data_IF_577889705876
#
_entry.id   IF_577889705876
#
_cell.length_a   1.000
_cell.length_b   1.000
_cell.length_c   1.000
_cell.angle_alpha   90.00
_cell.angle_beta   90.00
_cell.angle_gamma   90.00
#
_symmetry.space_group_name_H-M   'P 1'
#
loop_
_entity.id
_entity.type
_entity.pdbx_description
1 polymer ?
#
# COMPACT_ATOMS: atom_id res chain seq x y z
N UNK A 1 7.35 -8.81 -27.74
CA UNK A 1 5.68 -9.20 -28.62
C UNK A 1 5.08 -9.88 -27.50
N UNK A 2 4.15 -9.92 -27.88
CA UNK A 2 2.95 -10.50 -27.09
C UNK A 2 3.15 -12.14 -27.58
N UNK A 3 3.86 -13.01 -26.65
CA UNK A 3 3.66 -14.00 -27.30
C UNK A 3 2.44 -14.73 -27.89
N UNK A 4 2.47 -15.17 -28.71
CA UNK A 4 0.98 -15.82 -29.14
C UNK A 4 1.07 -17.08 -28.29
N UNK A 5 0.64 -17.63 -27.46
CA UNK A 5 0.36 -18.61 -26.39
C UNK A 5 -1.05 -19.14 -26.66
N UNK A 6 -1.40 -19.94 -27.96
CA UNK A 6 -2.28 -20.43 -28.19
C UNK A 6 -2.73 -21.42 -27.35
N UNK A 7 -3.67 -21.51 -26.64
CA UNK A 7 -4.06 -22.78 -25.87
C UNK A 7 -5.44 -23.32 -26.34
N UNK A 8 -5.32 -24.53 -27.23
CA UNK A 8 -6.00 -25.46 -27.98
C UNK A 8 -7.16 -26.22 -27.16
N UNK A 9 -8.42 -25.18 -27.11
CA UNK A 9 -9.23 -25.90 -26.08
C UNK A 9 -9.64 -27.09 -26.29
N UNK A 10 -9.40 -27.86 -25.15
CA UNK A 10 -9.78 -29.28 -25.16
C UNK A 10 -11.11 -29.65 -25.52
N UNK A 11 -11.29 -30.62 -26.41
CA UNK A 11 -12.83 -30.90 -26.72
C UNK A 11 -14.11 -31.33 -25.78
N UNK A 12 -14.40 -31.08 -25.25
CA UNK A 12 -15.28 -31.36 -24.21
C UNK A 12 -15.36 -30.98 -23.02
N UNK A 13 -14.28 -30.04 -22.06
CA UNK A 13 -14.35 -29.50 -21.33
C UNK A 13 -14.47 -27.76 -21.29
N UNK A 14 -15.36 -27.15 -20.57
CA UNK A 14 -15.52 -26.00 -20.69
C UNK A 14 -14.00 -25.04 -19.98
N UNK A 15 -13.38 -24.53 -20.18
CA UNK A 15 -12.18 -24.21 -19.69
C UNK A 15 -12.85 -22.50 -19.72
N UNK A 16 -12.68 -22.10 -18.82
CA UNK A 16 -12.98 -20.86 -17.82
C UNK A 16 -11.88 -19.43 -18.41
N UNK A 17 -12.33 -18.29 -18.90
CA UNK A 17 -11.01 -17.48 -19.35
C UNK A 17 -11.21 -16.85 -18.26
N UNK A 18 -9.86 -16.33 -17.86
CA UNK A 18 -9.22 -15.24 -16.84
C UNK A 18 -9.08 -13.71 -17.78
N UNK A 19 -8.66 -13.34 -16.42
CA UNK A 19 -8.02 -11.59 -16.72
C UNK A 19 -7.10 -12.09 -18.11
N UNK A 20 -6.45 -10.92 -18.76
CA UNK A 20 -4.95 -11.40 -19.79
C UNK A 20 -5.23 -12.70 -21.02
N UNK A 21 -6.59 -12.58 -21.33
CA UNK A 21 -6.91 -13.80 -22.39
C UNK A 21 -8.18 -13.47 -23.15
N UNK A 22 -8.04 -13.76 -24.60
CA UNK A 22 -9.64 -13.85 -25.33
C UNK A 22 -9.87 -15.37 -26.22
N UNK A 23 -10.79 -15.24 -26.89
CA UNK A 23 -10.92 -16.38 -27.58
C UNK A 23 -10.42 -15.85 -29.35
N UNK A 24 -10.63 -16.68 -29.47
CA UNK A 24 -9.86 -16.31 -31.78
C UNK A 24 -9.80 -17.96 -32.11
N UNK A 25 -11.25 -18.08 -33.27
CA UNK A 25 -10.71 -19.22 -33.84
C UNK A 25 -11.00 -20.23 -33.00
N UNK A 26 -12.06 -21.07 -31.74
CA UNK A 26 -11.71 -21.63 -30.72
C UNK A 26 -10.71 -21.84 -29.99
N UNK A 27 -9.50 -20.86 -29.89
CA UNK A 27 -8.49 -21.08 -29.51
C UNK A 27 -8.36 -20.20 -28.12
N UNK A 28 -8.13 -20.30 -26.96
CA UNK A 28 -7.76 -19.11 -26.23
C UNK A 28 -6.71 -18.42 -26.43
N UNK A 29 -6.51 -17.15 -26.88
CA UNK A 29 -5.36 -16.50 -27.02
C UNK A 29 -4.74 -15.40 -26.15
N UNK A 30 -3.58 -15.39 -25.57
CA UNK A 30 -3.06 -14.18 -25.03
C UNK A 30 -3.13 -12.92 -25.12
N UNK A 31 -4.03 -11.55 -24.44
CA UNK A 31 -3.75 -10.25 -24.85
C UNK A 31 -2.49 -9.57 -24.23
N UNK A 32 -2.00 -9.98 -23.66
CA UNK A 32 -0.77 -9.80 -22.81
C UNK A 32 0.22 -10.56 -22.82
N UNK A 33 1.57 -9.60 -22.68
CA UNK A 33 2.76 -10.56 -22.46
C UNK A 33 2.94 -10.61 -21.09
N UNK A 34 2.96 -11.81 -20.27
CA UNK A 34 3.10 -12.65 -19.38
C UNK A 34 3.55 -14.09 -19.10
N UNK A 35 3.26 -14.40 -17.75
CA UNK A 35 3.14 -15.59 -17.72
C UNK A 35 1.53 -16.20 -17.52
N UNK A 36 1.88 -17.57 -18.14
CA UNK A 36 0.26 -18.66 -18.10
C UNK A 36 0.20 -18.98 -16.42
N UNK A 37 -1.08 -17.88 -16.14
CA UNK A 37 -1.49 -18.83 -14.63
C UNK A 37 -2.88 -19.88 -14.90
N UNK A 38 -2.97 -20.83 -14.54
CA UNK A 38 -4.09 -22.11 -14.43
C UNK A 38 -3.95 -22.23 -13.22
N UNK A 39 -5.42 -22.09 -12.86
CA UNK A 39 -5.86 -22.44 -11.25
C UNK A 39 -7.46 -23.15 -12.26
N UNK A 40 -7.14 -24.37 -11.45
CA UNK A 40 -8.35 -25.41 -12.04
C UNK A 40 -8.27 -25.45 -13.04
N UNK A 41 -9.72 -24.99 -13.69
CA UNK A 41 -10.80 -24.53 -14.94
C UNK A 41 -10.22 -23.17 -15.65
N UNK A 42 -10.02 -22.08 -14.61
CA UNK A 42 -9.76 -20.82 -15.37
C UNK A 42 -7.65 -20.79 -16.01
N UNK A 43 -8.03 -19.92 -16.87
CA UNK A 43 -6.57 -19.72 -17.21
C UNK A 43 -6.85 -18.04 -17.62
N UNK A 44 -5.77 -17.91 -16.96
CA UNK A 44 -5.54 -16.01 -17.00
C UNK A 44 -3.52 -16.34 -17.66
N UNK A 45 -3.67 -14.89 -17.81
CA UNK A 45 -2.08 -14.52 -18.37
C UNK A 45 -1.89 -13.22 -16.96
N UNK A 46 -0.80 -13.38 -16.58
CA UNK A 46 -0.37 -12.82 -15.06
C UNK A 46 0.72 -11.31 -16.34
N UNK A 47 0.43 -10.34 -16.30
CA UNK A 47 1.06 -9.44 -17.38
C UNK A 47 2.82 -9.33 -16.74
N UNK A 48 3.58 -8.83 -17.50
CA UNK A 48 5.02 -8.82 -16.86
C UNK A 48 4.99 -7.15 -16.43
N UNK A 49 4.26 -6.15 -16.59
CA UNK A 49 3.74 -4.98 -15.94
C UNK A 49 2.31 -4.33 -15.83
N UNK A 50 1.80 -4.00 -14.53
CA UNK A 50 0.69 -3.38 -14.23
C UNK A 50 0.33 -2.60 -13.45
N UNK A 51 -0.34 -1.81 -13.43
CA UNK A 51 -0.82 -0.65 -12.49
C UNK A 51 -1.62 -1.73 -11.35
N UNK A 52 -1.68 -1.25 -9.78
CA UNK A 52 -2.25 -1.96 -9.39
C UNK A 52 -3.65 -2.31 -9.46
N UNK A 53 -3.84 -3.59 -8.93
CA UNK A 53 -5.14 -4.48 -9.65
C UNK A 53 -5.98 -4.75 -8.48
N UNK A 54 -6.84 -4.08 -8.51
CA UNK A 54 -7.86 -3.64 -6.82
C UNK A 54 -8.24 -4.93 -6.46
N UNK A 55 -8.41 -5.46 -5.46
CA UNK A 55 -9.37 -6.69 -4.82
C UNK A 55 -9.46 -6.22 -2.95
N UNK A 56 -11.00 -7.01 -3.25
CA UNK A 56 -11.72 -6.63 -1.94
C UNK A 56 -10.94 -6.98 -0.62
N UNK A 57 -10.92 -6.30 0.39
CA UNK A 57 -10.24 -6.42 1.55
C UNK A 57 -8.78 -5.90 1.86
N UNK A 58 -8.19 -5.13 0.23
CA UNK A 58 -6.87 -4.72 0.08
C UNK A 58 -6.71 -3.78 1.14
N UNK A 59 -5.58 -3.49 1.79
CA UNK A 59 -5.27 -2.28 2.67
C UNK A 59 -4.39 -1.50 1.66
N UNK A 60 -4.88 -0.12 1.14
CA UNK A 60 -4.25 0.78 0.45
C UNK A 60 -3.77 2.36 1.07
N UNK A 61 -2.72 2.75 0.73
CA UNK A 61 -2.46 4.05 0.55
C UNK A 61 -2.90 5.26 -0.30
N UNK A 62 -3.38 6.28 0.32
CA UNK A 62 -3.96 7.13 -1.25
C UNK A 62 -3.94 8.61 -0.87
N UNK A 63 -4.02 9.17 -1.95
CA UNK A 63 -4.08 10.64 -1.61
C UNK A 63 -5.04 11.68 -1.98
N UNK A 64 -6.03 11.74 -1.52
CA UNK A 64 -7.38 12.57 -1.60
C UNK A 64 -7.24 14.05 -2.61
N UNK A 65 -7.46 13.55 -3.69
CA UNK A 65 -7.46 14.24 -5.14
C UNK A 65 -8.52 15.30 -5.11
N UNK A 66 -9.68 15.28 -4.94
CA UNK A 66 -11.17 16.26 -4.27
C UNK A 66 -11.93 15.97 -3.36
N UNK A 67 -12.58 16.76 -2.87
CA UNK A 67 -13.37 16.80 -2.22
C UNK A 67 -15.00 17.06 -2.93
N UNK A 68 -15.94 15.98 -3.05
CA UNK A 68 -17.17 16.70 -3.92
C UNK A 68 -18.17 16.19 -2.95
N UNK A 69 -19.47 16.18 -3.35
CA UNK A 69 -20.45 16.09 -2.38
C UNK A 69 -20.91 15.05 -1.74
N UNK A 70 -20.44 14.70 -0.50
CA UNK A 70 -20.46 13.51 0.20
C UNK A 70 -19.69 12.50 0.10
N UNK A 71 -19.41 12.30 -0.91
CA UNK A 71 -17.70 11.66 -0.88
C UNK A 71 -16.35 12.15 -1.24
N UNK A 72 -15.12 11.94 -0.89
CA UNK A 72 -14.03 12.19 -1.90
C UNK A 72 -13.50 11.43 -2.52
N UNK A 73 -12.60 12.13 -3.74
CA UNK A 73 -11.90 10.93 -4.68
C UNK A 73 -10.75 10.97 -4.19
N UNK A 74 -10.39 9.41 -4.03
CA UNK A 74 -8.76 9.40 -3.58
C UNK A 74 -8.06 8.33 -4.84
N UNK A 75 -6.55 8.88 -4.95
CA UNK A 75 -5.85 8.19 -6.16
C UNK A 75 -5.01 7.37 -5.40
N UNK A 76 -5.46 6.05 -5.69
CA UNK A 76 -4.65 4.88 -5.22
C UNK A 76 -3.86 3.79 -6.25
N UNK A 77 -2.94 4.59 -7.05
CA UNK A 77 -2.53 3.84 -8.05
C UNK A 77 -2.92 2.98 -8.74
N UNK A 78 -4.38 2.60 -8.99
CA UNK A 78 -5.36 2.40 -9.84
C UNK A 78 -5.83 2.69 -10.89
N UNK A 79 -6.25 2.20 -12.03
CA UNK A 79 -6.82 2.45 -13.45
C UNK A 79 -8.16 3.81 -13.31
N UNK A 80 -8.47 3.58 -11.99
CA UNK A 80 -9.35 5.16 -11.88
C UNK A 80 -9.09 5.45 -10.00
N UNK A 81 -9.42 6.53 -9.73
CA UNK A 81 -9.88 7.27 -8.44
C UNK A 81 -10.66 6.06 -8.46
N UNK A 82 -10.25 5.82 -6.70
CA UNK A 82 -11.00 5.21 -5.29
C UNK A 82 -12.10 6.36 -4.93
N UNK A 83 -13.19 5.96 -4.51
CA UNK A 83 -14.07 7.07 -3.80
C UNK A 83 -14.16 6.54 -2.36
N UNK A 84 -14.04 7.68 -1.38
CA UNK A 84 -14.08 7.25 -0.02
C UNK A 84 -15.62 8.10 -0.14
N UNK A 85 -16.55 7.45 0.38
CA UNK A 85 -18.08 7.92 0.94
C UNK A 85 -17.83 8.32 2.24
N UNK A 86 -18.39 9.67 3.10
CA UNK A 86 -18.75 10.10 4.24
C UNK A 86 -18.82 8.69 5.05
N UNK A 87 -20.22 8.25 4.38
CA UNK A 87 -20.89 6.83 5.20
C UNK A 87 -19.90 6.05 5.55
N UNK A 88 -18.85 5.60 4.94
CA UNK A 88 -17.62 4.91 5.11
C UNK A 88 -16.79 5.47 6.15
N UNK A 89 -16.48 6.80 6.63
CA UNK A 89 -15.20 7.42 7.51
C UNK A 89 -15.84 7.34 9.00
N UNK A 90 -15.07 7.37 9.80
CA UNK A 90 -15.23 7.56 11.43
C UNK A 90 -14.96 8.87 11.70
N UNK A 91 -16.03 9.40 12.10
CA UNK A 91 -16.06 11.24 12.63
C UNK A 91 -16.08 11.44 13.70
N UNK A 92 -15.21 12.31 14.29
CA UNK A 92 -14.72 12.41 15.81
C UNK A 92 -15.93 12.40 16.32
N UNK A 93 -16.06 12.25 17.69
CA UNK A 93 -17.09 11.60 18.49
C UNK A 93 -17.65 9.64 18.38
N UNK A 94 -17.00 9.29 17.70
CA UNK A 94 -16.89 7.50 17.59
C UNK A 94 -18.29 7.14 17.18
N UNK A 95 -17.78 5.83 17.10
CA UNK A 95 -18.86 5.00 15.93
C UNK A 95 -20.68 4.91 16.44
N UNK A 96 -20.27 5.72 17.88
CA UNK A 96 -22.51 6.11 17.84
C UNK A 96 -22.43 7.61 17.76
N UNK A 97 -21.73 8.33 16.58
CA UNK A 97 -22.20 9.66 16.17
C UNK A 97 -22.97 9.62 15.37
N UNK A 98 -24.47 10.11 15.27
CA UNK A 98 -25.17 10.18 13.88
C UNK A 98 -24.52 10.59 12.71
N UNK A 99 -24.70 10.59 12.16
CA UNK A 99 -23.85 11.64 10.45
C UNK A 99 -24.79 12.45 10.21
N UNK A 100 -24.57 13.79 10.45
CA UNK A 100 -25.65 14.50 9.96
C UNK A 100 -25.29 15.90 8.84
N UNK A 101 -26.23 16.10 8.32
CA UNK A 101 -26.03 16.91 6.92
C UNK A 101 -25.18 18.42 7.09
N UNK A 102 -24.70 18.65 7.95
CA UNK A 102 -23.78 19.65 8.60
C UNK A 102 -22.27 19.35 8.82
N UNK A 103 -22.51 17.56 8.91
CA UNK A 103 -21.06 17.22 8.08
C UNK A 103 -20.16 17.39 7.13
N UNK A 104 -21.01 17.14 6.04
CA UNK A 104 -21.22 17.27 4.73
C UNK A 104 -20.43 18.56 4.49
N UNK A 105 -20.49 19.70 4.94
CA UNK A 105 -20.10 20.96 4.61
C UNK A 105 -18.79 21.24 5.69
N UNK A 106 -18.35 20.13 6.18
CA UNK A 106 -17.00 19.94 7.46
C UNK A 106 -16.24 19.28 6.54
N UNK A 107 -16.81 18.89 5.96
CA UNK A 107 -15.73 17.27 4.83
C UNK A 107 -14.30 17.76 4.82
N UNK A 108 -13.75 19.11 4.28
CA UNK A 108 -12.68 19.78 4.28
C UNK A 108 -11.88 19.97 5.16
N UNK A 109 -12.75 19.47 6.83
CA UNK A 109 -12.25 20.25 7.98
C UNK A 109 -11.34 18.70 8.52
N UNK A 110 -12.00 17.19 7.46
CA UNK A 110 -11.20 15.94 8.11
C UNK A 110 -10.50 16.08 7.21
N UNK A 111 -10.54 16.24 5.82
CA UNK A 111 -9.64 15.77 4.63
C UNK A 111 -9.91 16.81 3.50
N UNK A 112 -9.17 17.14 3.43
CA UNK A 112 -8.62 17.82 2.22
C UNK A 112 -7.76 17.43 1.20
N UNK A 113 -7.87 18.10 -0.16
CA UNK A 113 -7.20 17.79 -1.16
C UNK A 113 -5.35 18.19 -0.83
N UNK A 114 -4.67 17.01 -1.19
CA UNK A 114 -3.37 16.37 -0.85
C UNK A 114 -2.90 15.48 0.28
N UNK A 115 -4.01 15.44 1.33
CA UNK A 115 -4.02 14.76 2.23
C UNK A 115 -3.46 12.93 1.78
N UNK A 116 -2.88 12.41 3.01
CA UNK A 116 -3.07 11.11 2.53
C UNK A 116 -3.40 10.24 3.77
N UNK A 117 -4.52 9.48 2.92
CA UNK A 117 -4.88 8.28 4.70
C UNK A 117 -4.50 6.51 3.98
N UNK A 118 -4.60 5.97 4.66
CA UNK A 118 -4.45 4.66 4.96
C UNK A 118 -6.12 3.91 4.89
N UNK A 119 -6.63 3.13 3.86
CA UNK A 119 -8.02 2.44 3.90
C UNK A 119 -7.86 1.19 3.27
N UNK A 120 -9.38 0.91 3.50
CA UNK A 120 -9.52 -0.27 3.12
C UNK A 120 -10.44 -0.50 1.98
N UNK A 121 -9.96 -1.60 0.73
CA UNK A 121 -11.24 -1.71 -0.45
C UNK A 121 -12.45 -2.49 0.18
N UNK A 122 -13.51 -1.61 0.34
CA UNK A 122 -14.89 -2.44 0.77
C UNK A 122 -14.96 -2.93 -0.01
N UNK A 123 -15.63 -2.72 -1.51
CA UNK A 123 -16.53 -3.38 -2.32
C UNK A 123 -15.92 -2.58 -3.75
N UNK A 124 -16.58 -2.93 -5.37
CA UNK A 124 -17.07 -2.47 -6.25
C UNK A 124 -17.70 -1.74 -6.52
N UNK A 125 -17.95 -0.44 -7.36
CA UNK A 125 -19.02 0.46 -7.66
C UNK A 125 -19.37 -0.26 -9.35
N UNK A 126 -20.60 -0.21 -10.16
CA UNK A 126 -21.14 -0.96 -11.04
C UNK A 126 -19.92 -0.40 -12.55
N UNK A 127 -19.12 0.75 -12.08
CA UNK A 127 -18.14 1.32 -12.83
C UNK A 127 -17.13 0.34 -12.74
N UNK A 128 -16.76 0.04 -11.88
CA UNK A 128 -15.59 -0.43 -11.41
C UNK A 128 -14.68 0.31 -10.48
N UNK A 129 -15.22 1.34 -10.31
CA UNK A 129 -14.29 2.51 -8.88
C UNK A 129 -14.30 1.70 -7.69
N UNK A 130 -13.16 1.70 -6.99
CA UNK A 130 -13.16 1.32 -5.84
C UNK A 130 -14.19 1.88 -4.95
N UNK A 131 -14.91 1.38 -3.71
CA UNK A 131 -14.92 2.01 -2.57
C UNK A 131 -14.32 1.85 -1.33
N UNK A 132 -13.74 2.77 -0.92
CA UNK A 132 -12.39 2.34 0.40
C UNK A 132 -13.67 2.93 1.70
N UNK A 133 -13.01 2.23 2.49
CA UNK A 133 -13.90 2.57 3.94
C UNK A 133 -12.24 2.82 5.12
N UNK A 134 -12.68 3.41 6.15
CA UNK A 134 -11.86 3.60 7.30
C UNK A 134 -12.80 3.45 8.43
N UNK A 135 -13.19 2.14 8.56
CA UNK A 135 -14.18 1.92 9.75
C UNK A 135 -13.32 1.47 10.54
N UNK A 136 -12.08 0.31 10.56
CA UNK A 136 -11.24 0.41 11.67
C UNK A 136 -10.33 1.64 12.02
N UNK A 137 -10.25 1.53 13.67
CA UNK A 137 -9.08 2.88 14.51
C UNK A 137 -8.00 2.74 13.85
N UNK A 138 -7.49 1.43 13.35
CA UNK A 138 -6.06 1.74 12.90
C UNK A 138 -6.14 2.34 10.95
N UNK A 139 -6.87 3.11 10.90
CA UNK A 139 -7.30 3.50 9.04
C UNK A 139 -7.27 4.99 9.82
N UNK A 140 -7.56 5.76 8.85
CA UNK A 140 -7.21 7.44 9.01
C UNK A 140 -5.96 8.23 8.33
N UNK A 141 -5.99 9.30 8.61
CA UNK A 141 -5.05 10.21 7.55
C UNK A 141 -3.90 9.76 8.99
N UNK A 142 -2.50 10.13 7.06
CA UNK A 142 -1.01 9.84 7.74
C UNK A 142 -0.29 10.89 7.95
N UNK A 143 0.33 10.33 8.99
CA UNK A 143 1.22 12.08 9.30
C UNK A 143 2.38 11.66 10.31
N UNK A 144 3.41 12.53 10.72
CA UNK A 144 4.91 12.00 11.23
C UNK A 144 6.08 10.99 10.27
N UNK A 145 6.06 11.17 9.03
CA UNK A 145 5.95 10.23 8.33
C UNK A 145 6.29 10.47 7.14
N UNK A 146 7.02 9.56 5.84
CA UNK A 146 7.19 10.15 4.63
C UNK A 146 6.59 8.61 3.70
N UNK A 147 6.00 9.11 2.40
CA UNK A 147 5.05 8.35 1.08
C UNK A 147 6.71 7.73 0.57
N UNK A 148 6.58 6.41 0.36
CA UNK A 148 7.30 5.54 -0.68
C UNK A 148 6.63 5.34 -2.09
N UNK A 149 6.80 5.70 -3.57
CA UNK A 149 5.80 5.18 -4.36
C UNK A 149 6.60 4.11 -4.91
N UNK A 150 5.98 2.72 -5.04
CA UNK A 150 6.95 1.29 -5.77
C UNK A 150 5.91 1.13 -6.37
N UNK A 151 6.67 0.05 -7.25
CA UNK A 151 5.88 -0.56 -8.07
C UNK A 151 4.93 -1.93 -7.19
N UNK A 152 3.67 -1.87 -7.31
CA UNK A 152 2.66 -2.61 -6.54
C UNK A 152 3.46 -4.12 -6.88
N UNK A 153 4.25 -4.75 -7.39
CA UNK A 153 4.62 -6.08 -7.53
C UNK A 153 5.54 -6.21 -6.48
N UNK A 154 6.12 -5.40 -5.83
CA UNK A 154 7.12 -5.83 -5.08
C UNK A 154 6.68 -5.77 -3.71
N UNK A 155 5.47 -5.65 -3.72
CA UNK A 155 4.63 -5.91 -1.94
C UNK A 155 3.71 -7.19 -2.07
N UNK A 156 3.90 -8.12 -1.20
CA UNK A 156 3.68 -9.15 -1.44
C UNK A 156 2.74 -9.38 -0.27
N UNK A 157 1.38 -10.09 -0.52
CA UNK A 157 0.26 -10.03 0.46
C UNK A 157 0.41 -10.60 1.66
N UNK A 158 0.95 -9.81 3.17
CA UNK A 158 1.13 -10.41 3.95
C UNK A 158 -0.02 -10.68 4.91
N UNK A 159 0.14 -11.29 6.28
CA UNK A 159 -1.10 -11.10 6.98
C UNK A 159 -1.20 -10.23 8.39
N UNK A 160 -0.47 -9.40 8.03
CA UNK A 160 -0.35 -7.74 8.47
C UNK A 160 0.36 -6.81 7.42
N UNK A 161 -0.10 -5.98 7.08
CA UNK A 161 0.71 -4.76 6.48
C UNK A 161 0.81 -3.95 6.96
N UNK A 162 0.35 -3.53 8.26
CA UNK A 162 1.23 -2.91 9.52
C UNK A 162 2.73 -3.82 9.74
N UNK A 163 3.69 -3.11 9.60
CA UNK A 163 4.99 -3.65 10.73
C UNK A 163 5.31 -2.67 11.05
N UNK A 164 6.49 -2.94 12.30
CA UNK A 164 6.62 -2.27 13.07
C UNK A 164 7.92 -3.18 13.34
N UNK A 165 9.20 -1.62 13.52
CA UNK A 165 10.44 -1.51 13.31
C UNK A 165 10.79 -1.28 14.93
N UNK A 166 11.23 -2.23 16.06
CA UNK A 166 10.60 -1.59 17.49
C UNK A 166 12.53 -1.60 17.38
N UNK A 167 13.07 -0.78 18.60
CA UNK A 167 14.53 -0.58 18.74
C UNK A 167 15.25 -1.44 18.61
N UNK A 168 16.41 -1.29 17.93
CA UNK A 168 17.63 -0.39 18.09
C UNK A 168 16.85 0.51 16.79
N UNK A 169 15.60 0.29 15.77
CA UNK A 169 15.18 1.65 14.83
C UNK A 169 14.90 2.85 15.66
N UNK A 170 15.99 3.64 15.76
CA UNK A 170 15.90 4.98 16.33
C UNK A 170 15.57 4.67 17.49
N UNK A 171 15.17 5.73 18.49
CA UNK A 171 15.25 5.64 19.50
C UNK A 171 13.59 5.28 20.27
N UNK A 172 12.73 5.74 19.39
CA UNK A 172 10.95 5.65 19.36
C UNK A 172 10.33 3.83 18.60
N UNK A 173 11.50 4.05 17.63
CA UNK A 173 10.99 2.53 16.58
C UNK A 173 10.68 3.44 15.35
N UNK A 174 10.12 2.56 13.99
CA UNK A 174 9.58 2.93 13.41
C UNK A 174 8.32 2.03 12.80
N UNK A 175 7.14 3.15 12.18
CA UNK A 175 6.19 2.13 11.79
C UNK A 175 6.15 2.21 9.91
N UNK A 176 5.89 0.94 9.43
CA UNK A 176 5.80 0.82 8.30
C UNK A 176 4.24 0.40 7.72
N UNK A 177 4.04 0.88 6.98
CA UNK A 177 2.78 0.57 6.61
C UNK A 177 2.57 0.38 4.90
N UNK A 178 2.72 -1.20 4.17
CA UNK A 178 2.69 -1.64 3.51
C UNK A 178 1.70 -1.59 2.42
N UNK A 179 0.97 -0.41 2.11
CA UNK A 179 -0.14 -0.61 0.60
C UNK A 179 0.09 -1.61 -0.30
N UNK A 180 -1.00 -2.33 -0.65
CA UNK A 180 -0.66 -3.57 -1.76
C UNK A 180 -0.81 -2.59 -2.98
N UNK A 181 -0.97 -1.15 -3.20
CA UNK A 181 -1.11 -0.61 -4.69
C UNK A 181 0.01 0.04 -4.72
N UNK A 182 1.11 -0.03 -4.10
CA UNK A 182 2.81 -0.01 -4.56
C UNK A 182 3.07 1.17 -3.48
N UNK A 183 2.11 1.92 -2.78
CA UNK A 183 2.13 3.12 -1.53
C UNK A 183 2.98 2.45 -0.46
N UNK A 184 3.91 2.86 -0.05
CA UNK A 184 4.42 2.61 1.20
C UNK A 184 4.47 3.45 2.23
N UNK A 185 4.09 3.86 3.53
CA UNK A 185 4.23 4.86 4.72
C UNK A 185 5.27 4.55 5.73
N UNK A 186 5.98 5.14 6.34
CA UNK A 186 7.19 4.97 6.73
C UNK A 186 7.32 6.40 7.89
N UNK A 187 6.68 5.81 9.16
CA UNK A 187 6.33 6.72 9.79
C UNK A 187 6.96 6.53 11.46
N UNK A 188 7.55 7.93 12.18
CA UNK A 188 7.88 7.64 13.80
C UNK A 188 6.82 6.41 14.42
N UNK A 189 7.81 5.72 15.44
CA UNK A 189 6.81 4.64 15.88
C UNK A 189 5.88 4.91 17.16
N UNK A 190 5.02 5.16 16.81
CA UNK A 190 3.72 5.47 17.67
C UNK A 190 3.66 3.97 18.98
N UNK A 191 3.87 5.12 20.49
CA UNK A 191 2.77 4.01 21.51
C UNK A 191 1.47 3.50 21.10
N UNK A 192 1.10 4.57 20.98
CA UNK A 192 -0.66 4.43 20.30
C UNK A 192 -0.51 3.15 19.25
N UNK A 193 0.09 2.64 18.26
CA UNK A 193 -0.09 1.24 17.44
C UNK A 193 0.19 -0.10 18.74
N UNK A 194 0.40 -0.05 19.34
CA UNK A 194 0.20 -1.31 20.09
C UNK A 194 -0.57 -1.58 21.13
N UNK A 195 -1.34 -0.77 21.97
CA UNK A 195 -2.99 -1.26 22.45
C UNK A 195 -3.73 -1.02 21.53
N UNK A 196 -4.48 -2.34 21.46
CA UNK A 196 -5.93 -2.79 20.64
C UNK A 196 -6.95 -1.04 21.04
N UNK A 197 -7.10 -0.48 19.73
CA UNK A 197 -8.58 0.12 19.84
C UNK A 197 -9.16 0.87 21.13
N UNK A 198 -8.67 0.97 22.49
CA UNK A 198 -9.12 1.58 22.78
C UNK A 198 -8.28 3.02 23.72
N UNK A 199 -8.90 3.66 23.31
CA UNK A 199 -8.06 5.45 23.15
C UNK A 199 -8.23 6.45 22.17
N UNK A 200 -8.50 6.01 21.03
CA UNK A 200 -8.38 6.53 20.01
C UNK A 200 -9.34 7.98 20.79
N UNK A 201 -8.27 8.98 21.40
CA UNK A 201 -9.24 10.44 21.49
C UNK A 201 -9.53 10.82 19.59
N UNK A 202 -10.71 10.86 19.42
CA UNK A 202 -11.31 11.15 18.25
C UNK A 202 -10.98 12.23 17.99
N UNK A 203 -10.77 13.39 18.36
CA UNK A 203 -10.34 14.44 17.90
C UNK A 203 -8.48 14.54 17.00
N UNK A 204 -8.05 13.84 17.83
CA UNK A 204 -6.41 13.56 16.83
C UNK A 204 -6.56 13.39 15.47
N UNK A 205 -7.15 12.38 14.73
CA UNK A 205 -7.35 11.64 13.89
C UNK A 205 -7.47 12.40 12.76
N UNK A 206 -7.94 13.67 12.20
CA UNK A 206 -7.97 14.86 11.65
C UNK A 206 -6.69 15.80 11.61
N UNK A 207 -5.92 15.60 12.64
CA UNK A 207 -4.81 17.08 12.70
C UNK A 207 -4.03 16.65 11.54
N UNK A 208 -3.75 17.72 10.91
CA UNK A 208 -2.72 18.36 9.92
C UNK A 208 -1.46 18.59 10.54
N UNK A 209 -0.97 18.83 12.12
CA UNK A 209 0.00 19.23 12.61
C UNK A 209 0.94 18.02 12.97
N UNK A 210 1.97 18.18 12.34
CA UNK A 210 2.78 16.81 12.81
C UNK A 210 3.28 17.14 14.49
N UNK A 211 4.05 15.74 14.78
CA UNK A 211 4.55 16.50 16.52
C UNK A 211 5.89 16.61 16.21
N UNK A 212 6.88 17.24 16.97
CA UNK A 212 8.35 17.69 17.01
C UNK A 212 8.62 16.17 17.18
N UNK A 213 9.89 16.05 16.07
CA UNK A 213 10.62 15.06 15.68
C UNK A 213 12.07 15.18 16.33
N UNK A 214 12.95 14.11 16.67
CA UNK A 214 13.73 14.09 17.12
C UNK A 214 14.71 13.95 15.67
N UNK A 215 16.52 14.54 15.65
CA UNK A 215 17.02 14.40 14.45
C UNK A 215 17.37 13.04 13.99
N UNK A 216 17.65 11.97 15.22
CA UNK A 216 17.99 11.10 15.36
C UNK A 216 16.25 10.00 14.39
N UNK A 217 15.24 10.21 15.23
CA UNK A 217 13.82 9.95 14.34
C UNK A 217 13.76 10.23 12.65
N UNK A 218 14.17 11.42 12.75
CA UNK A 218 14.07 11.54 11.52
C UNK A 218 15.22 10.65 10.33
N UNK A 219 16.27 10.69 10.93
CA UNK A 219 17.43 9.51 10.29
C UNK A 219 16.35 8.22 9.96
N UNK A 220 16.08 8.15 11.38
CA UNK A 220 15.88 6.43 11.05
C UNK A 220 14.94 6.47 9.87
N UNK A 221 13.57 6.95 10.03
CA UNK A 221 12.52 7.15 8.91
C UNK A 221 13.31 6.72 7.56
N UNK A 222 14.18 8.02 7.24
CA UNK A 222 15.01 8.02 6.04
C UNK A 222 16.15 6.98 5.85
N UNK A 223 16.46 6.41 6.88
CA UNK A 223 16.86 4.68 6.50
C UNK A 223 16.41 3.85 6.45
N UNK A 224 15.07 3.51 7.02
CA UNK A 224 14.65 2.32 6.65
C UNK A 224 13.77 2.85 5.17
N UNK A 225 13.24 4.03 5.03
CA UNK A 225 12.88 4.30 3.33
C UNK A 225 13.95 4.00 2.39
N UNK A 226 15.50 4.30 2.76
CA UNK A 226 16.55 4.21 1.40
C UNK A 226 16.90 2.26 1.70
N UNK A 227 16.44 1.66 2.78
CA UNK A 227 16.48 0.15 2.32
C UNK A 227 15.39 -0.17 1.87
N UNK A 228 14.50 0.44 1.95
CA UNK A 228 12.79 -0.29 1.03
C UNK A 228 13.42 0.25 -0.25
N UNK A 229 13.85 1.29 -0.84
CA UNK A 229 14.05 2.13 -2.40
C UNK A 229 15.22 1.52 -2.88
N UNK A 230 16.15 0.68 -2.04
CA UNK A 230 16.97 0.00 -2.42
C UNK A 230 16.43 -1.03 -2.95
N UNK A 231 15.85 -2.08 -1.94
CA UNK A 231 15.25 -3.39 -2.27
C UNK A 231 14.66 -3.56 -3.27
N UNK A 232 13.68 -2.28 -3.83
CA UNK A 232 13.24 -2.04 -4.68
C UNK A 232 13.39 -1.99 -5.63
N UNK A 233 14.91 -1.09 -5.90
CA UNK A 233 15.82 -1.11 -7.24
C UNK A 233 16.11 -2.49 -7.50
N UNK A 234 16.36 -3.19 -6.76
CA UNK A 234 16.62 -4.85 -7.60
C UNK A 234 15.76 -5.56 -7.79
N UNK A 235 14.45 -5.34 -7.77
CA UNK A 235 13.30 -5.82 -7.98
C UNK A 235 12.92 -6.79 -6.55
N UNK A 236 13.28 -6.96 -5.71
CA UNK A 236 13.26 -7.67 -4.28
C UNK A 236 12.36 -7.42 -3.83
N UNK A 237 11.39 -8.55 -3.57
CA UNK A 237 10.31 -8.72 -2.76
C UNK A 237 10.16 -8.23 -1.17
N UNK A 238 9.22 -7.07 -1.12
CA UNK A 238 9.44 -6.77 0.20
C UNK A 238 8.68 -7.32 1.71
N UNK A 239 9.59 -8.01 2.56
CA UNK A 239 8.87 -8.36 3.84
C UNK A 239 9.19 -7.73 4.89
N UNK A 240 8.77 -7.95 5.81
CA UNK A 240 8.63 -7.52 7.24
C UNK A 240 10.59 -7.83 8.01
N UNK A 241 10.92 -9.27 7.60
CA UNK A 241 12.10 -9.67 8.04
C UNK A 241 13.58 -8.69 7.27
N UNK A 242 12.87 -8.76 5.95
CA UNK A 242 14.16 -8.23 5.09
C UNK A 242 14.38 -6.81 5.10
N UNK A 243 13.13 -5.99 5.50
CA UNK A 243 13.30 -4.77 5.92
C UNK A 243 13.87 -4.53 7.22
N UNK A 244 14.10 -5.17 8.44
CA UNK A 244 14.38 -4.94 9.71
C UNK A 244 15.52 -5.46 9.53
N UNK A 245 16.46 -6.51 8.69
CA UNK A 245 17.57 -6.60 8.36
C UNK A 245 18.67 -5.70 7.87
N UNK A 246 17.86 -5.61 6.18
CA UNK A 246 18.30 -4.38 5.86
C UNK A 246 18.83 -3.04 6.83
N UNK A 247 17.87 -3.04 7.26
CA UNK A 247 18.01 -1.91 8.70
C UNK A 247 19.10 -1.80 9.11
N UNK A 248 19.41 -3.10 10.08
CA UNK A 248 20.37 -3.88 10.88
C UNK A 248 21.97 -3.84 9.83
N UNK A 249 22.09 -4.59 8.78
CA UNK A 249 22.98 -4.33 7.81
C UNK A 249 23.61 -2.64 7.78
N UNK A 250 22.51 -2.05 7.51
CA UNK A 250 22.93 -0.51 7.31
C UNK A 250 23.73 0.06 8.19
N UNK A 251 23.11 0.04 9.69
CA UNK A 251 23.86 0.54 11.04
C UNK A 251 25.22 -0.46 10.46
N UNK A 252 25.34 -1.66 10.47
CA UNK A 252 26.52 -2.36 10.69
C UNK A 252 28.05 -1.72 9.45
N UNK A 253 27.37 -1.44 8.55
CA UNK A 253 28.12 -0.86 6.97
C UNK A 253 28.39 0.44 7.98
N UNK A 254 27.98 1.08 8.83
CA UNK A 254 28.66 2.38 9.27
C UNK A 254 28.75 3.29 8.36
N UNK A 255 27.21 3.32 7.98
CA UNK A 255 26.59 4.30 6.73
C UNK A 255 25.96 5.72 7.60
N UNK A 256 26.20 6.99 7.61
CA UNK A 256 25.88 7.83 8.02
C UNK A 256 24.58 7.96 7.98
N UNK A 257 23.54 7.65 9.25
CA UNK A 257 22.18 7.68 9.30
C UNK A 257 21.63 9.36 8.37
N UNK A 258 20.58 9.09 7.81
CA UNK A 258 19.73 9.92 6.63
C UNK A 258 20.43 10.24 5.64
N UNK A 259 21.70 9.99 5.53
CA UNK A 259 22.17 9.98 3.81
C UNK A 259 21.53 9.52 2.84
N UNK A 260 21.60 9.89 1.50
CA UNK A 260 20.56 9.37 0.52
C UNK A 260 21.42 8.12 0.20
N UNK A 261 20.47 6.82 -0.09
CA UNK A 261 20.92 5.68 -0.78
C UNK A 261 21.53 5.93 -2.16
N UNK A 262 22.91 5.15 -2.36
CA UNK A 262 23.52 5.28 -3.54
C UNK A 262 23.34 3.58 -3.76
N UNK A 263 23.63 3.79 -5.56
CA UNK A 263 23.28 2.41 -6.04
C UNK A 263 24.51 1.50 -5.50
N UNK A 264 25.90 1.53 -5.48
CA UNK A 264 26.27 0.93 -4.90
C UNK A 264 26.36 -0.08 -3.73
N UNK A 265 25.41 1.25 -3.00
CA UNK A 265 25.25 0.97 -1.28
C UNK A 265 23.78 -0.37 -1.94
N UNK A 266 23.11 0.07 -2.67
CA UNK A 266 21.70 -1.10 -2.98
C UNK A 266 22.42 -2.69 -3.66
N UNK A 267 23.42 -2.67 -4.56
CA UNK A 267 24.21 -3.41 -4.90
C UNK A 267 24.72 -4.52 -3.84
N UNK A 268 24.94 -3.92 -2.33
CA UNK A 268 25.92 -4.46 -1.74
C UNK A 268 24.74 -4.94 -0.68
N UNK A 269 23.81 -4.20 -0.43
CA UNK A 269 22.53 -4.80 0.25
C UNK A 269 22.25 -6.23 -0.16
N UNK A 270 21.88 -5.82 -1.55
CA UNK A 270 21.02 -7.19 -1.84
C UNK A 270 21.90 -8.37 -1.98
N UNK A 271 23.10 -8.02 -2.22
CA UNK A 271 24.03 -9.68 -2.21
C UNK A 271 24.12 -10.19 -1.63
N UNK A 272 24.28 -9.20 -0.37
CA UNK A 272 24.68 -9.67 0.84
C UNK A 272 23.26 -10.27 2.30
N UNK A 273 22.18 -9.59 1.29
CA UNK A 273 20.78 -10.22 2.20
C UNK A 273 19.90 -10.58 1.33
N UNK A 274 19.89 -10.59 -0.16
CA UNK A 274 18.98 -11.16 -0.79
C UNK A 274 19.90 -12.73 -1.51
N UNK A 275 20.83 -12.80 -1.42
CA UNK A 275 21.18 -14.58 -1.75
C UNK A 275 21.09 -15.15 -0.84
N UNK A 276 20.56 -15.20 0.84
CA UNK A 276 20.72 -15.83 1.62
C UNK A 276 19.57 -16.76 1.88
N UNK A 277 18.52 -16.44 0.97
CA UNK A 277 16.62 -16.80 1.04
C UNK A 277 17.01 -18.53 -0.17
#
# INVERSE_FOLDING_TARGET
MPARLAVPLPTGKLTNRGHGTYVENDTITSSVAGTLERVNKLISVRPLSTRYVPEVGDLVIGRIVEVAGQRWKVEANARQDAVLMLSSVNLPGGVQRRKVESDSLKMREFLAEGDLLVAEVQAFFSDGAMSLHTRSLKYGKLRNGMLLSLSPRLIRRLKSHFVHLPAPCGPHGVDVILGLNGYVWVSLGSKQSREGAEGLESEGVYRNDNDEMDAEDRAAITDVANVISMLAAHDVPLSDTLIAEGYAWLREVGVTPGSPASKELGDRLVRELALTE
#
